data_IF_559034769312
#
_entry.id   IF_559034769312
#
_cell.length_a   1.000
_cell.length_b   1.000
_cell.length_c   1.000
_cell.angle_alpha   90.00
_cell.angle_beta   90.00
_cell.angle_gamma   90.00
#
_symmetry.space_group_name_H-M   'P 1'
#
loop_
_entity.id
_entity.type
_entity.pdbx_description
1 polymer ?
#
# COMPACT_ATOMS: atom_id res chain seq x y z
N UNK A 1 2.94 -7.08 9.55
CA UNK A 1 2.37 -5.39 9.87
C UNK A 1 3.22 -4.91 8.49
N UNK A 2 2.81 -3.79 7.53
CA UNK A 2 3.65 -3.27 6.35
C UNK A 2 3.58 -2.07 6.49
N UNK A 3 4.04 -1.02 5.84
CA UNK A 3 4.07 0.33 5.93
C UNK A 3 3.76 0.84 4.32
N UNK A 4 2.52 1.34 4.03
CA UNK A 4 2.44 2.17 3.01
C UNK A 4 2.67 3.72 2.76
N UNK A 5 3.52 4.42 2.42
CA UNK A 5 3.92 5.58 2.27
C UNK A 5 3.40 5.84 0.74
N UNK A 6 2.92 7.67 1.19
CA UNK A 6 2.56 8.77 0.59
C UNK A 6 1.27 8.46 -0.46
N UNK A 7 0.90 9.59 -1.14
CA UNK A 7 -0.32 10.18 -1.11
C UNK A 7 -0.88 8.97 -2.32
N UNK A 8 -0.28 8.63 -3.01
CA UNK A 8 -0.86 7.94 -4.06
C UNK A 8 -1.25 5.97 -3.70
N UNK A 9 -0.12 5.81 -2.99
CA UNK A 9 -0.49 4.70 -2.28
C UNK A 9 -1.48 4.01 -1.77
N UNK A 10 -1.11 5.28 -0.15
CA UNK A 10 -2.54 5.28 0.54
C UNK A 10 -3.86 5.69 -0.14
N UNK A 11 -3.92 6.73 -1.94
CA UNK A 11 -5.11 6.55 -1.77
C UNK A 11 -5.69 5.27 -2.74
N UNK A 12 -5.08 3.97 -2.88
CA UNK A 12 -5.02 3.35 -3.70
C UNK A 12 -5.65 2.05 -2.43
N UNK A 13 -5.68 1.92 -1.54
CA UNK A 13 -5.53 1.28 0.11
C UNK A 13 -7.16 0.75 -0.03
N UNK A 14 -7.99 2.01 -0.30
CA UNK A 14 -9.70 1.67 -0.09
C UNK A 14 -10.04 0.56 -1.16
N UNK A 15 -9.59 0.61 -2.33
CA UNK A 15 -9.65 -0.31 -3.46
C UNK A 15 -9.66 -2.33 -3.33
N UNK A 16 -8.55 -2.03 -2.18
CA UNK A 16 -8.22 -3.30 -1.89
C UNK A 16 -8.46 -3.89 -0.93
N UNK A 17 -8.10 -4.72 -0.69
CA UNK A 17 -8.57 -6.05 0.42
C UNK A 17 -7.44 -5.81 1.91
N UNK A 18 -6.70 -4.97 1.65
CA UNK A 18 -5.69 -4.58 2.73
C UNK A 18 -6.83 -3.50 4.18
N UNK A 19 -6.22 -4.50 5.46
CA UNK A 19 -6.69 -3.75 6.45
C UNK A 19 -5.76 -2.76 6.79
N UNK A 20 -6.41 -1.30 6.58
CA UNK A 20 -5.58 -0.33 7.23
C UNK A 20 -5.76 -0.17 8.47
N UNK A 21 -4.36 -0.59 9.74
CA UNK A 21 -4.69 -0.24 11.01
C UNK A 21 -4.90 1.38 11.10
N UNK A 22 -3.64 1.85 10.86
CA UNK A 22 -3.68 3.46 11.20
C UNK A 22 -2.77 4.28 9.95
N UNK A 23 -3.35 5.73 10.08
CA UNK A 23 -2.76 6.69 8.98
C UNK A 23 -2.15 8.05 10.26
N UNK A 24 -1.01 8.06 9.43
CA UNK A 24 -0.70 9.23 10.10
C UNK A 24 -0.22 10.10 8.99
N UNK A 25 -1.15 11.66 8.39
CA UNK A 25 -0.82 12.43 8.00
C UNK A 25 -0.05 13.98 8.83
N UNK A 26 0.33 14.90 7.68
CA UNK A 26 0.30 16.24 8.04
C UNK A 26 -1.06 17.08 7.69
N UNK A 27 -1.42 17.74 8.33
CA UNK A 27 -2.31 18.90 7.93
C UNK A 27 -3.10 19.05 7.04
N UNK A 28 -1.87 19.27 5.74
CA UNK A 28 -2.14 19.87 4.75
C UNK A 28 -2.93 18.45 3.47
N UNK A 29 -1.96 17.20 4.04
CA UNK A 29 -3.02 16.33 2.96
C UNK A 29 -4.18 15.63 3.56
N UNK A 30 -4.45 15.94 4.87
CA UNK A 30 -5.46 15.78 5.75
C UNK A 30 -6.76 16.53 4.79
N UNK A 31 -6.84 17.92 5.18
CA UNK A 31 -7.56 18.88 4.27
C UNK A 31 -7.84 18.42 2.65
N UNK A 32 -6.65 18.17 1.81
CA UNK A 32 -6.93 18.32 0.71
C UNK A 32 -7.74 16.55 0.05
N UNK A 33 -7.62 15.91 1.38
CA UNK A 33 -8.44 14.54 1.21
C UNK A 33 -9.43 14.50 1.97
N UNK A 34 -10.10 15.02 2.33
CA UNK A 34 -11.18 15.53 3.36
C UNK A 34 -12.57 14.56 2.27
N UNK A 35 -13.20 13.04 2.80
CA UNK A 35 -14.03 12.16 2.31
C UNK A 35 -13.89 11.14 1.32
N UNK A 36 -12.57 11.53 0.91
CA UNK A 36 -11.71 10.27 0.48
C UNK A 36 -11.01 8.99 1.16
N UNK A 37 -10.95 9.32 2.34
CA UNK A 37 -10.49 8.00 3.24
C UNK A 37 -11.59 7.40 4.80
N UNK A 38 -12.64 8.09 4.29
CA UNK A 38 -13.79 7.95 5.12
C UNK A 38 -13.77 6.54 4.99
N UNK A 39 -13.49 5.63 3.91
CA UNK A 39 -13.85 4.24 3.80
C UNK A 39 -12.40 3.47 4.20
N UNK A 40 -11.40 3.96 4.38
CA UNK A 40 -10.41 3.06 5.30
C UNK A 40 -11.08 2.24 6.61
N UNK A 41 -11.98 3.21 6.89
CA UNK A 41 -12.49 2.93 8.79
C UNK A 41 -11.31 2.52 9.97
N UNK A 42 -9.88 3.41 9.50
CA UNK A 42 -8.85 3.40 10.27
C UNK A 42 -8.56 5.04 10.77
N UNK A 43 -8.40 4.89 11.89
CA UNK A 43 -8.23 6.20 13.08
C UNK A 43 -7.00 7.21 11.98
N UNK A 44 -7.19 7.81 11.81
CA UNK A 44 -6.15 9.27 11.51
C UNK A 44 -5.37 10.16 11.99
N UNK A 45 -4.57 10.14 12.45
CA UNK A 45 -3.84 10.93 13.31
C UNK A 45 -3.06 12.01 12.59
N UNK A 46 -2.79 13.26 12.66
CA UNK A 46 -2.67 13.99 12.25
C UNK A 46 -1.22 13.84 13.39
N UNK A 47 0.32 14.80 12.57
CA UNK A 47 1.60 14.41 12.61
C UNK A 47 1.56 15.93 11.80
N UNK A 48 3.00 16.32 12.98
CA UNK A 48 3.96 17.16 11.88
C UNK A 48 4.38 16.63 10.91
N UNK A 49 5.28 17.34 9.93
CA UNK A 49 5.84 17.00 9.34
C UNK A 49 7.82 16.71 9.67
N UNK A 50 8.10 17.07 10.66
CA UNK A 50 9.22 16.26 11.61
C UNK A 50 8.99 14.75 12.04
N UNK A 51 7.81 15.03 12.83
CA UNK A 51 7.54 13.24 13.15
C UNK A 51 7.12 12.61 11.75
N UNK A 52 6.67 13.01 11.20
CA UNK A 52 6.72 12.04 10.02
C UNK A 52 8.22 11.51 9.51
N UNK A 53 9.01 12.50 8.99
CA UNK A 53 10.44 12.33 9.01
C UNK A 53 11.08 11.32 9.92
N UNK A 54 10.55 11.47 11.24
CA UNK A 54 10.98 10.21 12.11
C UNK A 54 10.69 8.98 11.97
N UNK A 55 9.87 8.52 11.13
CA UNK A 55 9.18 7.16 11.01
C UNK A 55 8.92 6.81 9.32
N UNK A 56 9.25 8.01 8.55
CA UNK A 56 9.69 7.60 7.10
C UNK A 56 10.51 6.55 7.00
N UNK A 57 10.13 5.75 5.75
CA UNK A 57 11.47 5.04 5.46
C UNK A 57 12.04 6.04 4.41
N UNK A 58 11.58 6.32 3.37
CA UNK A 58 12.06 7.08 2.44
C UNK A 58 12.74 8.54 2.93
N UNK A 59 13.71 8.73 2.29
CA UNK A 59 14.86 9.72 1.80
C UNK A 59 14.17 10.97 2.23
N UNK A 60 13.03 11.35 1.33
CA UNK A 60 12.37 12.30 1.55
C UNK A 60 10.93 11.74 1.76
N UNK A 61 10.39 12.23 2.71
CA UNK A 61 8.90 11.69 4.01
C UNK A 61 7.87 12.48 2.81
N UNK A 62 7.01 12.01 2.32
CA UNK A 62 5.42 12.45 1.79
C UNK A 62 4.43 12.78 2.72
N UNK A 63 3.61 12.76 2.20
CA UNK A 63 2.47 13.89 3.23
C UNK A 63 1.89 13.00 4.13
N UNK A 64 1.82 11.79 4.14
CA UNK A 64 1.17 10.42 4.42
C UNK A 64 1.63 8.77 4.71
N UNK A 65 1.53 8.65 5.78
CA UNK A 65 1.89 7.00 5.79
C UNK A 65 1.15 6.33 6.49
N UNK A 66 0.53 5.43 5.90
CA UNK A 66 -0.26 4.25 7.02
C UNK A 66 0.40 2.72 7.08
N UNK A 67 0.05 2.32 8.34
CA UNK A 67 0.55 0.51 8.93
C UNK A 67 -0.62 0.14 8.33
N UNK A 68 -0.16 -0.95 7.87
CA UNK A 68 -1.12 -1.61 7.23
C UNK A 68 -1.11 -3.64 7.70
N UNK A 69 -2.29 -4.35 8.36
CA UNK A 69 -1.64 -5.49 8.19
C UNK A 69 -1.54 -6.30 6.78
N UNK A 70 -0.69 -7.24 6.82
CA UNK A 70 -0.10 -7.76 5.73
C UNK A 70 -1.89 -8.92 5.92
N UNK A 71 -2.04 -9.52 4.55
CA UNK A 71 -3.15 -10.04 4.46
C UNK A 71 -2.87 -11.45 4.51
N UNK A 72 -3.37 -12.38 5.23
CA UNK A 72 -3.39 -14.07 4.91
C UNK A 72 -3.51 -14.51 3.45
N UNK A 73 -2.94 -15.06 2.25
CA UNK A 73 -3.51 -15.28 1.08
C UNK A 73 -2.60 -17.29 1.49
N UNK A 74 -3.58 -18.02 1.09
CA UNK A 74 -3.39 -19.21 0.75
C UNK A 74 -2.79 -19.55 -0.58
N UNK A 75 -1.87 -19.99 -1.11
CA UNK A 75 -1.28 -20.80 -2.28
C UNK A 75 -3.01 -21.87 -3.40
N UNK A 76 -3.49 -22.09 -2.15
CA UNK A 76 -4.69 -23.31 -2.56
C UNK A 76 -5.67 -22.28 -2.93
N UNK A 77 -5.84 -21.17 -2.70
CA UNK A 77 -6.66 -20.18 -3.12
C UNK A 77 -7.14 -20.17 -4.66
N UNK A 78 -5.49 -19.88 -4.93
CA UNK A 78 -5.41 -19.79 -6.86
C UNK A 78 -6.23 -21.39 -7.66
N UNK A 79 -7.41 -20.68 -8.39
CA UNK A 79 -8.27 -21.25 -8.96
C UNK A 79 -7.87 -21.31 -10.57
N UNK A 80 -8.36 -22.39 -11.11
CA UNK A 80 -7.92 -22.05 -12.70
C UNK A 80 -9.28 -21.34 -13.12
N UNK A 81 -9.94 -20.26 -12.49
CA UNK A 81 -10.57 -19.27 -13.15
C UNK A 81 -9.76 -17.91 -12.86
N UNK A 82 -8.25 -17.97 -12.27
CA UNK A 82 -7.82 -17.01 -12.43
C UNK A 82 -6.60 -16.53 -13.75
N UNK A 83 -6.66 -17.67 -14.25
CA UNK A 83 -6.17 -17.60 -15.55
C UNK A 83 -5.20 -17.39 -15.68
N UNK A 84 -4.10 -16.79 -16.03
CA UNK A 84 -2.42 -16.65 -16.30
C UNK A 84 -1.83 -16.82 -14.81
N UNK A 85 -1.17 -17.88 -14.82
CA UNK A 85 -0.61 -17.84 -13.30
C UNK A 85 1.05 -17.66 -13.63
N UNK A 86 2.02 -16.45 -12.81
CA UNK A 86 3.44 -16.20 -13.16
C UNK A 86 3.81 -16.87 -11.75
N UNK A 87 4.54 -17.81 -12.06
CA UNK A 87 5.66 -18.42 -10.94
C UNK A 87 6.96 -18.40 -10.82
N UNK A 88 7.75 -17.24 -10.40
CA UNK A 88 8.56 -17.16 -9.76
C UNK A 88 10.05 -17.64 -9.28
N UNK A 89 10.81 -17.93 -9.65
CA UNK A 89 12.28 -19.21 -9.31
C UNK A 89 13.25 -18.42 -9.28
N UNK A 90 13.93 -18.37 -7.84
CA UNK A 90 14.99 -17.70 -8.07
C UNK A 90 15.74 -16.18 -7.81
N UNK A 91 14.09 -15.16 -7.24
CA UNK A 91 14.54 -13.92 -8.12
C UNK A 91 14.95 -13.55 -6.53
N UNK A 92 16.22 -12.39 -6.86
CA UNK A 92 17.09 -12.05 -6.03
C UNK A 92 17.06 -10.71 -5.23
N UNK A 93 16.42 -9.71 -6.31
CA UNK A 93 16.16 -8.52 -6.17
C UNK A 93 14.89 -7.82 -6.06
N UNK A 94 14.36 -6.91 -4.47
CA UNK A 94 13.30 -6.66 -4.61
C UNK A 94 12.61 -5.58 -6.26
N UNK A 95 13.73 -4.96 -6.64
CA UNK A 95 12.83 -4.09 -7.03
C UNK A 95 12.55 -4.72 -8.57
N UNK A 96 13.20 -6.19 -9.06
CA UNK A 96 12.90 -6.79 -10.03
C UNK A 96 11.39 -7.31 -9.77
N UNK A 97 11.29 -7.48 -8.81
CA UNK A 97 9.76 -8.24 -8.57
C UNK A 97 9.10 -7.36 -8.36
N UNK A 98 9.08 -5.74 -8.16
CA UNK A 98 8.29 -4.81 -8.51
C UNK A 98 7.81 -4.42 -9.68
N UNK A 99 9.06 -4.90 -10.66
CA UNK A 99 8.92 -4.56 -12.09
C UNK A 99 7.90 -5.84 -12.93
N UNK A 100 8.05 -6.82 -12.44
CA UNK A 100 7.86 -8.01 -12.67
C UNK A 100 6.19 -7.75 -12.61
N UNK A 101 5.89 -7.43 -10.84
CA UNK A 101 4.36 -7.42 -10.64
C UNK A 101 3.33 -6.02 -11.49
N UNK A 102 4.50 -5.02 -11.79
CA UNK A 102 3.31 -4.17 -12.09
C UNK A 102 3.41 -4.51 -13.84
N UNK A 103 4.49 -5.37 -14.43
CA UNK A 103 4.27 -5.46 -15.82
C UNK A 103 2.87 -6.59 -16.11
N UNK A 104 2.61 -7.74 -15.53
CA UNK A 104 1.76 -8.55 -14.86
C UNK A 104 0.17 -7.76 -15.00
N UNK A 105 0.39 -7.03 -13.83
CA UNK A 105 -1.12 -5.53 -13.90
C UNK A 105 -1.14 -5.33 -15.09
N UNK A 106 -0.36 -4.80 -15.62
CA UNK A 106 -0.41 -4.20 -17.45
C UNK A 106 -1.16 -5.15 -18.49
N UNK A 107 -1.01 -6.39 -17.88
CA UNK A 107 -1.19 -6.91 -19.33
C UNK A 107 -2.81 -7.64 -18.36
N UNK A 108 -2.94 -7.72 -17.70
CA UNK A 108 -4.27 -7.91 -16.96
C UNK A 108 -4.10 -9.54 -16.45
N UNK A 109 -2.78 -10.09 -15.76
CA UNK A 109 -2.73 -10.81 -14.98
C UNK A 109 -3.58 -10.06 -13.60
N UNK A 110 -4.67 -11.70 -13.33
CA UNK A 110 -5.36 -11.73 -11.48
C UNK A 110 -4.52 -12.10 -10.10
#
# INVERSE_FOLDING_TARGET
MFIAEGPKIVGELPVSDIKVEVVYAVEEWIEHSKGKFEYLKAEVNQISTKELERISNLSTPNQVLAVCKIPERDVDEISEEDGTVVMLDGIRDPGNLGTIIRTADWFGVR
#
